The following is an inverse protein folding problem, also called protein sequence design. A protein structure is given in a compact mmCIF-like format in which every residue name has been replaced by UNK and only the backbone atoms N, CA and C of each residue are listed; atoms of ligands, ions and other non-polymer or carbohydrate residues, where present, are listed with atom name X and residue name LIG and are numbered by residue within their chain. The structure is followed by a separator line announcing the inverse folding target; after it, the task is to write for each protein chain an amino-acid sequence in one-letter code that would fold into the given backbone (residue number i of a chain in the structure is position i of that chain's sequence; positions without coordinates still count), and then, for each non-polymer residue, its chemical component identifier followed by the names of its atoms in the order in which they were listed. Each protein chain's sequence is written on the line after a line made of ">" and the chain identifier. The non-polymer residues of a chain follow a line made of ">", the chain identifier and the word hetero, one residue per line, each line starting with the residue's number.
data_IF_483199183607
#
_entry.id   IF_483199183607
#
_cell.length_a   1.000
_cell.length_b   1.000
_cell.length_c   1.000
_cell.angle_alpha   90.00
_cell.angle_beta   90.00
_cell.angle_gamma   90.00
#
_symmetry.space_group_name_H-M   'P 1'
#
loop_
_entity.id
_entity.type
_entity.pdbx_description
1 polymer ?
#
# COMPACT_ATOMS: atom_id res chain seq x y z
N UNK A 1 -19.37 -31.82 -9.52
CA UNK A 1 -19.64 -30.46 -9.26
C UNK A 1 -19.25 -30.08 -10.62
N UNK A 2 -20.03 -29.72 -11.09
CA UNK A 2 -19.71 -28.35 -12.43
C UNK A 2 -19.04 -27.27 -11.75
N UNK A 3 -18.12 -27.05 -12.05
CA UNK A 3 -17.19 -25.93 -11.58
C UNK A 3 -17.63 -24.77 -12.48
N UNK A 4 -18.18 -23.73 -11.79
CA UNK A 4 -18.19 -23.09 -12.97
C UNK A 4 -17.20 -21.81 -13.03
N UNK A 5 -16.88 -21.76 -14.27
CA UNK A 5 -15.54 -21.12 -14.47
C UNK A 5 -15.74 -19.38 -14.72
N UNK A 6 -15.29 -18.82 -13.93
CA UNK A 6 -14.75 -17.41 -13.57
C UNK A 6 -14.69 -16.44 -15.13
N UNK A 7 -15.57 -15.61 -14.49
CA UNK A 7 -14.63 -14.73 -16.12
C UNK A 7 -13.52 -14.22 -15.66
N UNK A 8 -13.01 -13.12 -16.71
CA UNK A 8 -11.73 -12.99 -16.35
C UNK A 8 -11.38 -11.84 -14.98
N UNK A 9 -12.40 -11.00 -15.38
CA UNK A 9 -12.38 -9.68 -13.90
C UNK A 9 -13.03 -10.58 -12.75
N UNK A 10 -13.42 -11.73 -12.79
CA UNK A 10 -13.79 -12.48 -11.16
C UNK A 10 -12.88 -13.47 -10.57
N UNK A 11 -11.78 -13.81 -11.91
CA UNK A 11 -9.97 -14.35 -11.26
C UNK A 11 -9.49 -13.58 -11.05
N UNK A 12 -9.78 -12.12 -11.86
CA UNK A 12 -8.63 -10.98 -11.27
C UNK A 12 -9.01 -11.01 -9.93
N UNK A 13 -10.01 -10.20 -9.79
CA UNK A 13 -10.56 -9.83 -8.52
C UNK A 13 -10.36 -11.15 -7.10
N UNK A 14 -10.49 -12.23 -7.41
CA UNK A 14 -9.89 -13.21 -6.71
C UNK A 14 -8.49 -13.27 -6.52
N UNK A 15 -7.90 -13.34 -7.27
CA UNK A 15 -6.46 -12.81 -7.24
C UNK A 15 -6.03 -11.95 -6.12
N UNK A 16 -6.54 -11.01 -6.99
CA UNK A 16 -6.28 -9.52 -6.18
C UNK A 16 -6.28 -9.69 -4.61
N UNK A 17 -7.53 -9.84 -4.49
CA UNK A 17 -8.23 -10.37 -2.98
C UNK A 17 -7.21 -11.32 -2.07
N UNK A 18 -6.74 -12.59 -2.51
CA UNK A 18 -6.22 -13.44 -2.06
C UNK A 18 -4.75 -13.06 -2.14
N UNK A 19 -4.32 -12.15 -2.74
CA UNK A 19 -2.63 -11.58 -2.63
C UNK A 19 -3.11 -10.55 -1.72
N UNK A 20 -4.04 -10.17 -1.22
CA UNK A 20 -4.12 -9.09 0.04
C UNK A 20 -4.38 -9.81 0.87
N UNK A 21 -4.59 -11.07 0.95
CA UNK A 21 -4.74 -11.76 2.28
C UNK A 21 -3.34 -12.01 2.75
N UNK A 22 -2.88 -12.66 1.92
CA UNK A 22 -1.22 -12.96 1.90
C UNK A 22 -0.52 -12.28 2.94
N UNK A 23 -0.53 -10.60 1.82
CA UNK A 23 0.08 -9.59 2.39
C UNK A 23 0.05 -9.57 3.79
N UNK A 24 -1.19 -9.65 4.28
CA UNK A 24 -1.88 -9.29 5.35
C UNK A 24 -1.36 -9.97 6.67
N UNK A 25 -1.56 -11.72 5.69
CA UNK A 25 -0.48 -12.47 6.85
C UNK A 25 0.59 -12.13 7.05
N UNK A 26 1.20 -12.06 6.15
CA UNK A 26 2.83 -11.58 6.33
C UNK A 26 3.28 -10.46 7.33
N UNK A 27 2.15 -9.63 7.14
CA UNK A 27 2.53 -8.19 8.02
C UNK A 27 1.65 -8.05 9.05
N UNK A 28 2.33 -8.27 10.64
CA UNK A 28 1.38 -8.30 11.88
C UNK A 28 0.57 -6.31 11.93
N UNK A 29 1.43 -5.43 10.96
CA UNK A 29 0.96 -4.19 11.15
C UNK A 29 -0.06 -4.01 10.52
N UNK A 30 -0.65 -4.96 9.71
CA UNK A 30 -2.17 -4.80 8.84
C UNK A 30 -3.21 -4.98 9.82
N UNK A 31 -2.84 -6.20 11.10
CA UNK A 31 -4.03 -6.78 11.65
C UNK A 31 -3.86 -6.24 12.87
N UNK A 32 -2.73 -6.24 13.96
CA UNK A 32 -2.80 -5.64 14.94
C UNK A 32 -1.64 -4.46 14.84
N UNK A 33 -1.31 -3.91 13.92
CA UNK A 33 -0.83 -2.63 14.64
C UNK A 33 -1.38 -1.60 14.79
N UNK A 34 -0.35 -0.57 15.47
CA UNK A 34 -1.04 0.81 16.10
C UNK A 34 -1.35 1.58 14.80
N UNK A 35 -1.97 2.34 14.36
CA UNK A 35 -2.53 3.48 13.14
C UNK A 35 -2.19 4.84 13.24
N UNK A 36 -1.19 5.57 12.59
CA UNK A 36 -1.04 6.95 12.73
C UNK A 36 -1.16 7.49 11.52
N UNK A 37 -2.61 8.43 11.07
CA UNK A 37 -3.03 8.92 10.01
C UNK A 37 -1.80 9.79 9.84
N UNK A 38 -1.64 9.61 8.29
CA UNK A 38 -0.01 10.71 7.48
C UNK A 38 -0.94 12.06 6.47
N UNK A 39 -2.22 11.35 6.08
CA UNK A 39 -2.75 11.99 4.98
C UNK A 39 -4.18 11.42 4.81
N UNK A 40 -5.39 12.52 5.03
CA UNK A 40 -6.71 12.41 4.77
C UNK A 40 -7.55 13.81 4.37
N UNK A 41 -7.06 13.88 2.84
CA UNK A 41 -7.49 14.93 2.71
C UNK A 41 -7.94 14.90 1.28
N UNK A 42 -8.90 15.28 0.64
CA UNK A 42 -9.63 15.18 -0.98
C UNK A 42 -9.36 13.80 -1.41
N UNK A 43 -9.03 13.39 -2.29
CA UNK A 43 -9.19 12.45 -2.85
C UNK A 43 -7.90 11.35 -2.17
N UNK A 44 -7.21 11.35 -1.77
CA UNK A 44 -6.06 10.93 -0.97
C UNK A 44 -6.01 10.77 0.64
N UNK A 45 -5.76 9.50 1.06
CA UNK A 45 -5.79 8.54 2.38
C UNK A 45 -4.09 7.94 2.56
N UNK A 46 -3.76 8.12 3.47
CA UNK A 46 -2.51 7.73 3.75
C UNK A 46 -2.31 7.21 5.54
N UNK A 47 -2.13 6.08 5.20
CA UNK A 47 -1.55 5.28 6.75
C UNK A 47 -0.14 4.49 6.98
N UNK A 48 0.27 5.22 8.06
CA UNK A 48 1.35 4.78 8.24
C UNK A 48 0.55 3.76 9.84
N UNK A 49 0.78 2.11 9.27
CA UNK A 49 0.79 0.97 9.97
C UNK A 49 1.72 0.37 11.02
N UNK A 50 2.55 0.25 12.33
CA UNK A 50 3.08 -0.59 13.15
C UNK A 50 2.79 -1.34 13.75
N UNK A 51 3.41 -2.63 13.73
CA UNK A 51 3.50 -3.25 14.85
C UNK A 51 5.29 -4.32 15.14
N UNK A 52 5.60 -3.81 16.35
CA UNK A 52 6.90 -3.87 16.83
C UNK A 52 7.60 -3.37 15.05
N UNK A 53 9.10 -4.20 14.36
CA UNK A 53 9.84 -3.45 13.35
C UNK A 53 8.95 -3.97 12.25
N UNK A 54 7.88 -4.32 12.39
CA UNK A 54 6.74 -4.34 10.60
C UNK A 54 6.28 -2.50 10.67
N UNK A 55 6.41 -2.34 9.56
CA UNK A 55 5.69 -1.15 9.47
C UNK A 55 5.21 -0.94 7.62
N UNK A 56 4.67 -0.78 7.79
CA UNK A 56 3.40 -0.59 6.58
C UNK A 56 2.90 0.56 6.27
N UNK A 57 3.44 1.37 5.23
CA UNK A 57 2.51 2.29 4.63
C UNK A 57 1.44 1.81 3.36
N UNK A 58 -0.02 2.11 3.96
CA UNK A 58 -1.02 2.08 3.02
C UNK A 58 -1.58 3.37 2.75
N UNK A 59 -1.17 3.76 1.66
CA UNK A 59 -1.82 4.45 0.25
C UNK A 59 -2.86 4.76 -0.61
N UNK A 60 -3.75 5.30 -0.52
CA UNK A 60 -5.01 5.19 -1.48
C UNK A 60 -5.46 6.30 -1.88
N UNK A 61 -5.85 6.28 -3.57
CA UNK A 61 -6.61 7.53 -4.07
C UNK A 61 -8.19 6.67 -4.13
N UNK A 62 -9.02 7.77 -3.76
CA UNK A 62 -10.37 7.59 -3.34
C UNK A 62 -11.26 8.28 -4.73
N UNK A 63 -10.65 8.85 -5.73
CA UNK A 63 -11.25 9.69 -6.74
C UNK A 63 -10.96 8.83 -7.78
N UNK A 64 -11.39 9.68 -9.09
CA UNK A 64 -11.69 8.87 -10.60
C UNK A 64 -10.27 8.95 -11.38
N UNK A 65 -9.26 10.20 -10.66
CA UNK A 65 -7.81 10.35 -11.38
C UNK A 65 -6.75 10.03 -10.91
N UNK A 66 -5.66 10.03 -11.54
CA UNK A 66 -4.51 10.17 -10.84
C UNK A 66 -4.03 10.99 -9.98
N UNK A 67 -3.33 10.60 -9.18
CA UNK A 67 -2.63 11.19 -8.22
C UNK A 67 -1.30 11.24 -7.78
N UNK A 68 -0.29 12.31 -7.76
CA UNK A 68 1.16 12.26 -7.48
C UNK A 68 0.72 12.47 -6.12
N UNK A 69 1.65 11.83 -5.44
CA UNK A 69 1.90 11.45 -4.18
C UNK A 69 3.28 11.86 -3.61
N UNK A 70 3.51 12.41 -2.63
CA UNK A 70 5.08 13.45 -1.98
C UNK A 70 4.74 12.89 -0.34
N UNK A 71 5.31 11.75 -0.07
CA UNK A 71 5.36 11.20 1.66
C UNK A 71 7.20 11.73 2.05
N UNK A 72 7.21 12.35 3.07
CA UNK A 72 8.40 12.53 3.26
C UNK A 72 8.94 11.44 4.00
N UNK A 73 10.18 10.91 3.77
CA UNK A 73 11.10 10.22 4.49
C UNK A 73 11.02 9.92 6.13
N UNK A 74 10.86 11.61 6.81
CA UNK A 74 11.03 12.01 7.91
C UNK A 74 10.07 11.33 8.97
N UNK A 75 8.62 11.33 8.43
CA UNK A 75 7.63 10.80 8.81
C UNK A 75 7.57 9.03 9.00
N UNK A 76 8.17 8.85 8.15
CA UNK A 76 8.40 7.15 8.18
C UNK A 76 9.10 6.70 9.08
N UNK A 77 10.79 7.67 9.66
CA UNK A 77 11.77 7.42 10.32
C UNK A 77 12.74 6.67 9.68
N UNK A 78 12.68 5.86 8.16
CA UNK A 78 13.22 5.67 7.89
C UNK A 78 14.01 6.49 6.15
N UNK A 79 15.31 6.07 5.80
CA UNK A 79 15.74 6.61 4.27
C UNK A 79 15.94 5.87 3.47
N UNK A 80 15.43 4.65 4.00
CA UNK A 80 15.78 3.68 3.10
C UNK A 80 14.61 3.63 1.74
N UNK A 81 14.88 2.84 0.61
CA UNK A 81 13.55 2.76 -0.28
C UNK A 81 12.38 1.83 0.30
N UNK A 82 11.56 1.89 -0.45
CA UNK A 82 9.95 1.05 0.22
C UNK A 82 9.73 0.06 -1.33
N UNK A 83 9.25 -0.84 -0.63
CA UNK A 83 8.94 -2.10 -1.40
C UNK A 83 7.24 -2.28 -1.51
N UNK A 84 6.71 -2.10 -2.66
CA UNK A 84 4.93 -2.47 -2.77
C UNK A 84 4.82 -3.75 -3.12
N UNK A 85 4.31 -3.84 -1.84
CA UNK A 85 4.06 -5.42 -1.09
C UNK A 85 2.86 -6.24 -2.30
N UNK A 86 2.12 -5.84 -3.21
CA UNK A 86 1.27 -6.14 -4.45
C UNK A 86 2.52 -6.39 -5.68
N UNK A 87 3.13 -5.38 -6.13
CA UNK A 87 4.13 -5.19 -7.61
C UNK A 87 5.08 -5.79 -7.03
N UNK A 88 5.98 -5.45 -6.19
CA UNK A 88 7.29 -5.31 -6.00
C UNK A 88 7.69 -4.01 -6.38
N UNK A 89 7.51 -3.33 -7.06
CA UNK A 89 7.59 -2.46 -7.50
C UNK A 89 8.65 -1.48 -6.14
N UNK A 90 9.74 -1.04 -6.39
CA UNK A 90 10.67 0.02 -5.30
C UNK A 90 10.34 1.29 -5.40
N UNK A 91 10.05 1.70 -4.12
CA UNK A 91 9.45 3.35 -4.69
C UNK A 91 11.23 4.21 -3.63
N UNK A 92 12.12 4.80 -4.34
CA UNK A 92 13.27 5.22 -4.01
C UNK A 92 13.18 6.47 -3.46
N UNK A 93 13.57 6.75 -2.28
CA UNK A 93 13.64 7.67 -1.61
C UNK A 93 14.61 8.93 -2.34
N UNK A 94 14.02 10.03 -2.83
CA UNK A 94 15.12 11.00 -3.37
C UNK A 94 14.94 12.47 -2.91
N UNK A 95 15.91 12.88 -2.43
CA UNK A 95 15.85 14.43 -1.55
C UNK A 95 15.06 13.93 -0.30
N UNK A 96 14.96 12.94 0.22
CA UNK A 96 14.07 13.29 1.21
C UNK A 96 12.51 12.90 1.18
N UNK A 97 12.08 12.60 -0.15
CA UNK A 97 11.03 12.27 -0.56
C UNK A 97 10.56 11.31 -1.21
N UNK A 98 9.98 10.47 -0.76
CA UNK A 98 9.66 9.24 -1.66
C UNK A 98 8.25 9.76 -2.57
N UNK A 99 8.30 9.66 -4.15
CA UNK A 99 7.23 10.18 -4.66
C UNK A 99 6.68 9.09 -5.81
N UNK A 100 5.38 9.22 -5.95
CA UNK A 100 4.63 7.52 -6.41
C UNK A 100 3.62 8.32 -7.08
N UNK A 101 2.81 7.44 -7.99
CA UNK A 101 1.55 7.87 -8.31
C UNK A 101 0.65 6.57 -8.27
N UNK A 102 -0.58 7.09 -7.92
CA UNK A 102 -1.83 6.50 -7.41
C UNK A 102 -2.83 6.62 -8.64
N UNK A 103 -3.03 5.65 -9.49
CA UNK A 103 -4.20 5.74 -10.43
C UNK A 103 -5.42 5.71 -9.28
N UNK A 104 -6.37 5.66 -10.88
CA UNK A 104 -7.74 5.84 -10.33
C UNK A 104 -8.34 5.02 -9.19
N UNK A 105 -8.68 4.96 -8.24
CA UNK A 105 -8.82 4.39 -6.89
C UNK A 105 -8.07 3.42 -6.65
N UNK A 106 -6.63 3.20 -6.76
CA UNK A 106 -5.21 2.54 -6.82
C UNK A 106 -5.46 2.33 -5.18
N UNK A 107 -5.11 1.57 -4.66
CA UNK A 107 -4.45 1.24 -3.47
C UNK A 107 -3.22 1.00 -3.26
N UNK A 108 -1.54 1.11 -2.66
CA UNK A 108 -0.40 0.69 -2.59
C UNK A 108 -0.53 0.47 -1.13
N UNK A 109 0.55 -0.78 -0.73
CA UNK A 109 1.04 -1.05 0.45
C UNK A 109 2.18 -1.54 0.33
N UNK A 110 3.21 -0.06 0.89
CA UNK A 110 4.46 0.32 0.80
C UNK A 110 5.50 -0.46 2.27
N UNK A 111 6.02 -1.37 1.95
CA UNK A 111 6.63 -2.30 3.17
C UNK A 111 8.08 -0.42 3.35
N UNK A 112 8.01 -0.55 4.89
CA UNK A 112 8.79 0.33 5.34
C UNK A 112 10.44 -0.50 6.45
N UNK A 113 11.10 -0.41 4.97
CA UNK A 113 12.89 -1.09 5.03
C UNK A 113 13.64 -0.34 6.40
N UNK A 114 14.09 -0.72 7.60
CA UNK A 114 14.53 0.23 8.60
C UNK A 114 16.17 -0.56 8.31
#
# INVERSE_FOLDING_TARGET
>A
MTGDTLTANQADLRSYVSKLMEIRDANPALYAGERLNLEAQGDIYIDLKTSGDNKVVYAANLGPNAQEITLPSEQLGTSQDLIDLMTNEVVEVQSGNYQFTLQAFEARFLDVIE
#
